data_IF_788319059638
#
_entry.id   IF_788319059638
#
_cell.length_a   1.000
_cell.length_b   1.000
_cell.length_c   1.000
_cell.angle_alpha   90.00
_cell.angle_beta   90.00
_cell.angle_gamma   90.00
#
_symmetry.space_group_name_H-M   'P 1'
#
loop_
_entity.id
_entity.type
_entity.pdbx_description
1 polymer ?
#
# COMPACT_ATOMS: atom_id res chain seq x y z
N UNK A 1 -40.12 -17.97 -32.09
CA UNK A 1 -38.52 -17.60 -32.60
C UNK A 1 -37.80 -16.09 -32.41
N UNK A 2 -38.33 -15.30 -31.82
CA UNK A 2 -37.92 -13.44 -31.23
C UNK A 2 -37.00 -13.66 -30.10
N UNK A 3 -37.39 -14.57 -29.19
CA UNK A 3 -36.74 -14.45 -27.84
C UNK A 3 -34.94 -15.01 -27.87
N UNK A 4 -34.93 -15.87 -29.11
CA UNK A 4 -33.44 -16.40 -28.98
C UNK A 4 -32.57 -15.53 -29.33
N UNK A 5 -33.15 -14.96 -30.59
CA UNK A 5 -32.03 -13.84 -31.39
C UNK A 5 -31.38 -12.73 -30.25
N UNK A 6 -32.37 -11.92 -29.78
CA UNK A 6 -31.56 -11.69 -28.71
C UNK A 6 -31.14 -11.91 -27.48
N UNK A 7 -30.71 -13.25 -27.39
CA UNK A 7 -29.83 -13.56 -25.92
C UNK A 7 -28.73 -13.69 -26.02
N UNK A 8 -28.62 -13.82 -27.94
CA UNK A 8 -27.19 -14.19 -28.57
C UNK A 8 -26.38 -12.58 -28.98
N UNK A 9 -26.89 -11.66 -29.39
CA UNK A 9 -26.98 -10.75 -29.40
C UNK A 9 -26.55 -9.39 -28.26
N UNK A 10 -26.82 -9.50 -27.54
CA UNK A 10 -26.17 -8.84 -25.71
C UNK A 10 -24.82 -9.76 -25.56
N UNK A 11 -24.63 -10.89 -25.11
CA UNK A 11 -23.59 -11.73 -24.80
C UNK A 11 -22.21 -11.58 -25.25
N UNK A 12 -22.07 -11.04 -26.51
CA UNK A 12 -21.38 -10.97 -27.39
C UNK A 12 -20.21 -9.88 -27.15
N UNK A 13 -21.23 -8.59 -26.74
CA UNK A 13 -20.27 -7.50 -26.85
C UNK A 13 -19.55 -7.16 -25.59
N UNK A 14 -20.38 -7.67 -24.30
CA UNK A 14 -19.90 -7.52 -23.01
C UNK A 14 -19.00 -8.57 -22.62
N UNK A 15 -18.76 -9.64 -22.92
CA UNK A 15 -17.23 -10.56 -23.07
C UNK A 15 -15.60 -9.87 -23.40
N UNK A 16 -16.43 -9.21 -24.97
CA UNK A 16 -15.08 -8.88 -25.62
C UNK A 16 -14.47 -7.78 -24.96
N UNK A 17 -15.73 -6.56 -24.31
CA UNK A 17 -15.30 -5.40 -23.76
C UNK A 17 -14.68 -5.62 -22.39
N UNK A 18 -14.96 -6.86 -21.66
CA UNK A 18 -14.25 -7.34 -20.29
C UNK A 18 -12.93 -7.83 -20.69
N UNK A 19 -12.35 -8.61 -21.63
CA UNK A 19 -11.64 -9.43 -21.55
C UNK A 19 -10.57 -8.00 -22.64
N UNK A 20 -11.07 -6.61 -23.14
CA UNK A 20 -10.36 -5.69 -23.43
C UNK A 20 -10.07 -4.52 -22.12
N UNK A 21 -10.74 -4.83 -20.69
CA UNK A 21 -10.50 -3.77 -19.70
C UNK A 21 -9.78 -4.78 -18.91
N UNK A 22 -9.56 -5.78 -19.19
CA UNK A 22 -8.46 -7.15 -18.23
C UNK A 22 -7.17 -6.78 -18.61
N UNK A 23 -6.92 -6.67 -19.97
CA UNK A 23 -5.83 -6.60 -20.80
C UNK A 23 -5.45 -4.89 -20.53
N UNK A 24 -6.18 -3.90 -20.45
CA UNK A 24 -5.84 -2.61 -20.27
C UNK A 24 -5.07 -2.71 -18.47
N UNK A 25 -5.91 -3.22 -18.07
CA UNK A 25 -5.65 -3.39 -16.23
C UNK A 25 -4.29 -3.67 -16.15
N UNK A 26 -3.96 -5.57 -16.71
CA UNK A 26 -3.04 -5.58 -17.11
C UNK A 26 -1.79 -4.46 -17.63
N UNK A 27 -1.61 -4.10 -18.51
CA UNK A 27 -0.79 -3.01 -19.20
C UNK A 27 -0.52 -2.12 -17.92
N UNK A 28 -1.82 -1.37 -17.16
CA UNK A 28 -1.43 -0.40 -16.76
C UNK A 28 -0.74 -0.76 -15.07
N UNK A 29 -0.95 -2.11 -14.58
CA UNK A 29 -0.64 -2.54 -13.21
C UNK A 29 1.29 -3.11 -13.28
N UNK A 30 1.44 -3.43 -14.71
CA UNK A 30 2.87 -3.89 -15.37
C UNK A 30 3.94 -2.18 -15.49
N UNK A 31 2.71 -1.26 -15.99
CA UNK A 31 3.86 0.20 -16.07
C UNK A 31 3.80 0.60 -14.88
N UNK A 32 2.71 0.55 -13.51
CA UNK A 32 2.55 1.14 -12.24
C UNK A 32 3.75 0.50 -11.74
N UNK A 33 4.39 -0.64 -11.71
CA UNK A 33 5.04 -1.73 -11.19
C UNK A 33 6.74 -1.48 -11.45
N UNK A 34 6.66 -1.28 -12.81
CA UNK A 34 7.99 -0.67 -13.37
C UNK A 34 7.90 1.01 -12.97
N UNK A 35 7.32 1.70 -12.62
CA UNK A 35 7.37 2.88 -11.83
C UNK A 35 8.04 3.04 -10.26
N UNK A 36 7.27 2.11 -10.09
CA UNK A 36 7.24 1.89 -8.48
C UNK A 36 8.60 1.07 -8.41
N UNK A 37 9.17 0.43 -8.92
CA UNK A 37 10.95 0.09 -8.97
C UNK A 37 11.62 1.55 -8.97
N UNK A 38 11.54 2.15 -9.80
CA UNK A 38 12.20 3.39 -9.98
C UNK A 38 12.06 4.51 -8.67
N UNK A 39 10.94 4.38 -8.35
CA UNK A 39 10.71 5.12 -7.23
C UNK A 39 11.39 4.83 -5.71
N UNK A 40 11.98 3.45 -5.94
CA UNK A 40 12.51 2.97 -4.80
C UNK A 40 13.73 2.60 -4.97
N UNK A 41 14.60 3.06 -6.24
CA UNK A 41 15.79 3.06 -6.62
C UNK A 41 16.41 4.12 -6.07
N UNK A 42 15.36 5.61 -6.92
CA UNK A 42 15.66 6.65 -6.46
C UNK A 42 15.55 6.84 -4.42
N UNK A 43 14.42 6.08 -4.17
CA UNK A 43 14.34 6.52 -2.83
C UNK A 43 15.76 5.80 -1.79
N UNK A 44 16.48 4.55 -2.49
CA UNK A 44 17.65 4.27 -1.79
C UNK A 44 18.39 4.87 -2.01
N UNK A 45 18.54 5.74 -3.50
CA UNK A 45 19.75 6.28 -3.32
C UNK A 45 19.49 7.76 -2.39
N UNK A 46 18.42 8.60 -2.03
CA UNK A 46 18.52 9.37 -1.34
C UNK A 46 18.72 8.67 0.18
N UNK A 47 18.33 7.77 0.46
CA UNK A 47 18.83 7.34 2.01
C UNK A 47 20.38 7.24 2.07
N UNK A 48 20.87 7.04 1.53
CA UNK A 48 22.36 6.18 1.12
C UNK A 48 22.92 8.20 1.03
N UNK A 49 22.72 8.81 0.61
CA UNK A 49 23.29 10.41 0.30
C UNK A 49 22.61 10.87 1.92
N UNK A 50 21.71 10.63 2.65
CA UNK A 50 21.73 11.52 3.66
C UNK A 50 22.08 10.77 4.86
N UNK A 51 22.46 9.47 4.70
CA UNK A 51 23.10 8.40 5.69
C UNK A 51 24.47 9.43 5.47
N UNK A 52 25.44 9.43 4.45
CA UNK A 52 26.70 9.81 4.19
C UNK A 52 26.54 11.15 4.76
N UNK A 53 26.22 11.93 4.42
CA UNK A 53 25.93 13.25 4.46
C UNK A 53 25.91 13.48 6.30
N UNK A 54 24.96 12.75 7.16
CA UNK A 54 24.65 12.61 8.55
C UNK A 54 26.12 12.17 9.05
N UNK A 55 26.70 10.60 8.90
CA UNK A 55 27.80 10.25 9.51
C UNK A 55 29.02 10.98 9.35
N UNK A 56 29.21 12.13 8.44
CA UNK A 56 30.65 12.48 8.43
C UNK A 56 30.78 14.05 8.61
N UNK A 57 29.30 14.99 8.25
CA UNK A 57 29.19 16.08 8.00
C UNK A 57 28.64 16.79 9.60
N UNK A 58 27.96 15.72 10.21
CA UNK A 58 27.11 16.17 11.27
C UNK A 58 27.69 16.23 12.55
N UNK A 59 27.61 17.23 13.27
CA UNK A 59 28.45 17.48 14.76
C UNK A 59 27.48 16.52 15.57
N UNK A 60 28.22 15.88 17.21
CA UNK A 60 27.60 14.72 17.72
C UNK A 60 26.58 15.25 18.67
N UNK A 61 25.50 16.66 18.50
CA UNK A 61 24.72 17.17 19.01
C UNK A 61 23.54 16.72 18.88
N UNK A 62 22.96 16.44 17.25
CA UNK A 62 21.60 16.07 17.60
C UNK A 62 21.04 15.00 16.62
N UNK A 63 22.02 14.17 17.29
CA UNK A 63 21.85 12.49 16.70
C UNK A 63 20.46 11.81 16.71
N UNK A 64 19.55 12.33 17.97
CA UNK A 64 18.61 12.02 18.23
C UNK A 64 17.25 12.28 17.22
N UNK A 65 17.47 13.45 16.81
CA UNK A 65 16.57 13.97 16.01
C UNK A 65 16.71 13.56 14.43
N UNK A 66 17.70 13.63 14.43
CA UNK A 66 18.45 12.84 12.79
C UNK A 66 17.80 11.04 12.94
N UNK A 67 17.75 10.46 14.10
CA UNK A 67 17.15 9.11 13.88
C UNK A 67 15.96 8.92 13.56
N UNK A 68 15.21 10.18 14.12
CA UNK A 68 13.94 10.38 13.48
C UNK A 68 13.71 10.23 11.87
N UNK A 69 14.63 11.01 11.42
CA UNK A 69 14.64 11.48 10.15
C UNK A 69 14.87 10.06 8.93
N UNK A 70 15.52 9.17 9.38
CA UNK A 70 16.59 7.83 8.74
C UNK A 70 15.43 6.92 9.00
N UNK A 71 14.89 7.01 10.40
CA UNK A 71 13.76 6.21 9.99
C UNK A 71 12.18 6.62 9.42
N UNK A 72 12.19 7.61 9.53
CA UNK A 72 11.25 7.94 7.89
C UNK A 72 11.41 7.64 7.05
N UNK A 73 13.06 8.21 6.51
CA UNK A 73 13.38 7.65 5.07
C UNK A 73 13.40 6.06 5.29
N UNK A 74 13.96 5.21 6.13
CA UNK A 74 13.71 3.75 5.89
C UNK A 74 12.30 3.12 5.18
N UNK A 75 11.25 3.94 6.40
CA UNK A 75 10.26 3.94 6.42
C UNK A 75 9.12 4.27 4.63
N UNK A 76 9.82 5.05 4.44
CA UNK A 76 9.15 5.57 2.99
C UNK A 76 9.38 4.50 2.02
N UNK A 77 11.02 3.86 2.12
CA UNK A 77 11.07 2.36 0.87
C UNK A 77 10.33 1.17 1.65
N UNK A 78 10.00 1.41 2.70
CA UNK A 78 9.29 -0.18 3.08
C UNK A 78 7.50 0.01 2.10
N UNK A 79 7.24 1.58 2.38
CA UNK A 79 6.12 1.47 2.06
C UNK A 79 5.81 1.58 0.77
N UNK A 80 6.64 1.96 -0.11
CA UNK A 80 7.04 2.09 -1.96
C UNK A 80 6.98 0.16 -2.37
N UNK A 81 7.94 -0.76 -1.32
CA UNK A 81 7.83 -2.07 -1.18
C UNK A 81 6.52 -2.87 -1.28
N UNK A 82 5.69 -2.15 -0.38
CA UNK A 82 4.58 -2.80 0.20
C UNK A 82 3.51 -2.34 -0.89
N UNK A 83 3.72 -1.37 -1.81
CA UNK A 83 2.42 -0.91 -3.08
C UNK A 83 3.34 -1.81 -3.79
N UNK A 84 4.75 -1.98 -4.25
CA UNK A 84 4.65 -2.92 -5.16
C UNK A 84 4.24 -4.26 -4.99
N UNK A 85 4.42 -5.08 -3.78
CA UNK A 85 3.65 -6.23 -3.18
C UNK A 85 1.94 -6.29 -3.72
N UNK A 86 1.59 -5.21 -3.45
CA UNK A 86 -0.06 -5.04 -4.01
C UNK A 86 -0.16 -5.37 -5.40
N UNK A 87 0.83 -4.40 -5.98
CA UNK A 87 0.75 -4.09 -7.38
C UNK A 87 0.93 -5.52 -8.11
N UNK A 88 2.16 -6.08 -7.64
CA UNK A 88 2.50 -7.56 -8.44
C UNK A 88 1.41 -8.79 -8.00
N UNK A 89 1.09 -8.78 -6.70
CA UNK A 89 -0.19 -9.30 -6.36
C UNK A 89 -1.27 -9.64 -7.16
N UNK A 90 -1.72 -8.26 -7.42
CA UNK A 90 -2.72 -8.36 -8.83
C UNK A 90 -2.31 -9.17 -9.68
N UNK A 91 -1.14 -8.46 -10.27
CA UNK A 91 -0.49 -8.95 -11.20
C UNK A 91 -0.52 -10.61 -11.79
N UNK A 92 -0.39 -11.13 -10.61
CA UNK A 92 -0.01 -13.01 -10.27
C UNK A 92 -1.69 -13.28 -10.30
N UNK A 93 -2.79 -12.87 -9.16
CA UNK A 93 -3.90 -13.02 -9.21
C UNK A 93 -5.36 -13.08 -9.95
N UNK A 94 -5.05 -11.26 -10.55
CA UNK A 94 -5.91 -10.37 -10.86
C UNK A 94 -7.63 -10.14 -10.00
N UNK A 95 -6.81 -10.56 -8.79
CA UNK A 95 -7.88 -9.89 -7.44
C UNK A 95 -6.97 -9.57 -6.51
N UNK A 96 -7.57 -8.35 -6.06
CA UNK A 96 -6.84 -7.71 -5.06
C UNK A 96 -7.73 -8.08 -3.38
N UNK A 97 -6.17 -8.82 -2.87
CA UNK A 97 -6.56 -9.31 -1.56
C UNK A 97 -6.89 -8.25 -0.72
N UNK A 98 -7.94 -8.37 -0.59
CA UNK A 98 -8.93 -7.56 0.50
C UNK A 98 -8.26 -7.46 2.19
N UNK A 99 -7.89 -8.84 2.39
CA UNK A 99 -7.02 -8.52 3.34
C UNK A 99 -5.85 -8.50 3.36
N UNK A 100 -4.78 -8.45 2.37
CA UNK A 100 -3.71 -7.90 2.26
C UNK A 100 -4.02 -6.44 2.52
N UNK A 101 -4.86 -5.44 2.00
CA UNK A 101 -4.90 -4.49 1.57
C UNK A 101 -5.02 -3.52 3.13
N UNK A 102 -6.20 -4.23 3.92
CA UNK A 102 -6.49 -3.99 5.32
C UNK A 102 -5.40 -4.32 6.51
N UNK A 103 -4.25 -5.29 6.01
CA UNK A 103 -2.81 -5.71 6.65
C UNK A 103 -1.86 -4.49 6.28
N UNK A 104 -1.90 -3.70 5.24
CA UNK A 104 -1.03 -2.78 4.45
C UNK A 104 -1.57 -1.58 5.13
N UNK A 105 -2.52 -1.36 5.63
CA UNK A 105 -3.05 -0.14 5.76
C UNK A 105 -3.24 0.02 7.49
N UNK A 106 -3.07 -1.04 8.36
CA UNK A 106 -2.63 -1.56 9.45
C UNK A 106 -1.37 -0.82 9.68
N UNK A 107 -0.33 -1.83 9.18
CA UNK A 107 0.55 -1.13 8.90
C UNK A 107 1.62 0.24 8.86
N UNK A 108 0.58 0.62 7.73
CA UNK A 108 0.97 2.36 7.30
C UNK A 108 0.56 3.51 8.59
N UNK A 109 -0.77 2.65 9.50
CA UNK A 109 -1.15 3.73 10.73
C UNK A 109 0.41 3.45 11.71
N UNK A 110 0.32 2.37 12.05
CA UNK A 110 1.47 1.56 12.88
C UNK A 110 2.98 2.41 12.79
N UNK A 111 3.09 2.76 11.73
CA UNK A 111 4.30 3.14 11.09
C UNK A 111 4.10 4.96 11.48
N UNK A 112 3.23 5.47 11.19
CA UNK A 112 2.87 6.86 11.47
C UNK A 112 3.11 7.35 13.25
N UNK A 113 2.51 5.68 14.11
CA UNK A 113 2.76 6.60 15.16
C UNK A 113 4.55 6.08 15.81
N UNK A 114 5.06 5.08 15.20
CA UNK A 114 6.68 4.48 15.52
C UNK A 114 6.97 6.00 15.34
N UNK A 115 7.13 7.02 14.22
CA UNK A 115 8.08 8.34 13.83
C UNK A 115 7.12 9.34 14.62
N UNK A 116 6.11 9.37 15.51
CA UNK A 116 5.14 10.13 16.15
C UNK A 116 6.09 10.99 17.00
N UNK A 117 6.28 12.83 17.13
CA UNK A 117 6.77 13.49 17.97
C UNK A 117 5.35 13.75 18.59
N UNK A 118 5.39 12.66 20.29
CA UNK A 118 4.47 13.13 21.09
C UNK A 118 4.20 14.43 21.62
N UNK A 119 5.46 15.32 21.48
CA UNK A 119 5.22 16.71 21.97
C UNK A 119 5.06 17.58 20.89
N UNK A 120 4.82 17.56 19.86
CA UNK A 120 3.94 18.53 18.61
C UNK A 120 2.20 17.18 18.14
N UNK A 121 2.07 16.59 19.64
CA UNK A 121 0.78 16.20 18.66
C UNK A 121 -0.17 16.58 19.82
N UNK A 122 -1.79 16.63 19.60
CA UNK A 122 -2.78 16.77 20.68
C UNK A 122 -3.14 15.42 20.99
N UNK A 123 -3.44 15.66 22.34
CA UNK A 123 -4.18 13.92 23.04
C UNK A 123 -5.04 13.81 22.02
N UNK A 124 -6.06 14.60 21.15
CA UNK A 124 -6.80 14.40 19.94
C UNK A 124 -6.69 13.50 18.79
N UNK A 125 -5.52 13.96 18.61
CA UNK A 125 -4.66 12.89 17.66
C UNK A 125 -4.64 11.19 18.20
N UNK A 126 -3.93 11.33 19.48
CA UNK A 126 -3.61 10.08 19.64
C UNK A 126 -4.90 9.55 19.78
N UNK A 127 -5.92 9.94 20.06
CA UNK A 127 -7.26 9.00 20.84
C UNK A 127 -7.67 8.91 19.14
N UNK A 128 -7.62 9.59 17.63
CA UNK A 128 -8.24 9.23 16.72
C UNK A 128 -7.43 7.97 15.73
N UNK A 129 -5.74 8.55 16.33
CA UNK A 129 -5.11 7.18 15.90
C UNK A 129 -5.78 5.77 16.47
N UNK A 130 -6.23 6.11 17.79
CA UNK A 130 -6.35 4.41 18.01
C UNK A 130 -7.75 4.16 17.95
N UNK A 131 -8.65 5.02 17.33
CA UNK A 131 -10.00 5.24 17.03
C UNK A 131 -9.73 4.11 15.10
N UNK A 132 -9.22 4.83 14.86
CA UNK A 132 -8.47 4.11 13.37
C UNK A 132 -8.16 2.66 13.18
N UNK A 133 -6.94 2.47 13.95
CA UNK A 133 -6.61 0.93 14.74
C UNK A 133 -7.46 0.40 14.78
N UNK A 134 -8.43 0.85 15.68
CA UNK A 134 -9.80 -0.62 16.38
C UNK A 134 -10.49 -0.36 15.12
N UNK A 135 -10.71 0.03 14.58
CA UNK A 135 -11.96 0.27 13.34
C UNK A 135 -11.40 -0.35 12.18
N UNK A 136 -9.88 -0.53 11.71
CA UNK A 136 -9.40 -1.45 11.08
C UNK A 136 -9.12 -2.45 11.30
N UNK A 137 -8.74 -2.90 12.66
CA UNK A 137 -8.64 -4.01 13.30
C UNK A 137 -9.73 -4.97 13.34
N UNK A 138 -11.07 -4.22 13.57
CA UNK A 138 -12.39 -4.48 13.47
C UNK A 138 -12.75 -5.11 12.54
N UNK A 139 -12.36 -4.80 11.33
CA UNK A 139 -12.39 -5.18 9.80
C UNK A 139 -11.78 -6.06 9.31
N UNK A 140 -9.78 -6.46 9.82
CA UNK A 140 -9.69 -7.39 9.47
C UNK A 140 -10.22 -8.77 10.16
N UNK A 141 -10.45 -8.31 11.52
CA UNK A 141 -11.58 -9.46 12.13
C UNK A 141 -12.99 -10.10 11.40
N UNK A 142 -13.64 -9.37 11.38
CA UNK A 142 -14.91 -9.32 10.53
C UNK A 142 -14.34 -10.22 8.74
N UNK A 143 -13.45 -9.53 8.23
CA UNK A 143 -13.10 -10.38 6.83
C UNK A 143 -12.59 -11.98 7.00
N UNK A 144 -11.59 -12.00 8.30
CA UNK A 144 -11.02 -13.00 8.20
C UNK A 144 -12.14 -14.12 8.81
N UNK A 145 -12.97 -13.76 10.01
CA UNK A 145 -13.82 -14.42 9.86
C UNK A 145 -15.13 -15.32 8.49
N UNK A 146 -15.08 -14.27 8.01
CA UNK A 146 -16.38 -14.47 6.56
C UNK A 146 -15.58 -15.28 5.58
N UNK A 147 -14.41 -14.94 5.27
CA UNK A 147 -13.32 -15.66 4.83
C UNK A 147 -13.18 -17.48 5.25
N UNK A 148 -13.64 -17.69 6.86
CA UNK A 148 -13.01 -18.87 7.32
C UNK A 148 -14.28 -20.06 6.93
N UNK A 149 -15.64 -19.04 6.83
CA UNK A 149 -16.95 -19.71 6.72
C UNK A 149 -16.79 -20.02 4.93
N UNK A 150 -16.04 -19.54 3.92
CA UNK A 150 -16.22 -20.12 2.63
C UNK A 150 -15.46 -21.26 2.44
N UNK A 151 -14.25 -21.71 3.23
CA UNK A 151 -13.42 -23.15 3.14
C UNK A 151 -14.25 -23.92 4.41
#
# INVERSE_FOLDING_TARGET
MRRLLKKIAESTNDAKFMHFIENIEVVVSKLLSLFMVIVIVAAIVDLGYFLYKELFYTPHGEFNATLFEIFGLFLNILIALEILENITGYLKKHVLQVELVIVTSLIAIARKIIILDLRKVTGIDIIGLGIAILALSISYLIIRFSNKQKM
#
